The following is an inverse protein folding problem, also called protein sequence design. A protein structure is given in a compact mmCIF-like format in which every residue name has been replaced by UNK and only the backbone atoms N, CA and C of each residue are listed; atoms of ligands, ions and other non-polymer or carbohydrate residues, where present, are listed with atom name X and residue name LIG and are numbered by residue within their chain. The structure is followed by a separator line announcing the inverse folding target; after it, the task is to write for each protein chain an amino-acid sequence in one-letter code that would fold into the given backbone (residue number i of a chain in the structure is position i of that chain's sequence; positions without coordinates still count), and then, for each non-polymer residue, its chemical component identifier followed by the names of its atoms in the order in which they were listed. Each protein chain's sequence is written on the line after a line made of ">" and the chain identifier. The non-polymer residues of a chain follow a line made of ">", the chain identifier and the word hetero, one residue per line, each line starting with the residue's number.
data_IF_664205488559
#
_entry.id   IF_664205488559
#
_cell.length_a   1.000
_cell.length_b   1.000
_cell.length_c   1.000
_cell.angle_alpha   90.00
_cell.angle_beta   90.00
_cell.angle_gamma   90.00
#
_symmetry.space_group_name_H-M   'P 1'
#
loop_
_entity.id
_entity.type
_entity.pdbx_description
1 polymer ?
#
# COMPACT_ATOMS: atom_id res chain seq x y z
N UNK A 1 -4.79 -20.50 1.26
CA UNK A 1 -5.97 -19.66 1.68
C UNK A 1 -6.63 -19.24 0.70
N UNK A 2 -8.09 -18.99 0.49
CA UNK A 2 -8.59 -17.77 -0.61
C UNK A 2 -8.10 -17.05 -1.30
N UNK A 3 -7.90 -16.46 -2.05
CA UNK A 3 -8.05 -15.04 -3.03
C UNK A 3 -9.34 -14.17 -2.59
N UNK A 4 -9.19 -13.26 -2.57
CA UNK A 4 -10.24 -12.39 -2.22
C UNK A 4 -10.56 -11.12 -3.33
N UNK A 5 -8.94 -10.62 -3.78
CA UNK A 5 -8.58 -9.40 -4.70
C UNK A 5 -7.36 -10.06 -5.12
N UNK A 6 -7.33 -9.80 -6.23
CA UNK A 6 -6.22 -10.16 -7.46
C UNK A 6 -6.11 -9.05 -8.36
N UNK A 7 -4.46 -8.69 -8.93
CA UNK A 7 -4.47 -7.53 -9.47
C UNK A 7 -3.53 -8.34 -10.62
N UNK A 8 -3.67 -8.25 -12.08
CA UNK A 8 -2.94 -8.55 -12.81
C UNK A 8 -2.52 -7.81 -14.33
N UNK A 9 -0.84 -7.60 -14.11
CA UNK A 9 -0.55 -6.64 -14.92
C UNK A 9 -1.04 -5.41 -15.33
N UNK A 10 -1.33 -5.03 -14.29
CA UNK A 10 -2.24 -3.26 -14.21
C UNK A 10 -1.29 -2.58 -14.70
N UNK A 11 -1.51 -1.91 -15.67
CA UNK A 11 -1.06 -0.42 -16.31
C UNK A 11 -2.08 0.78 -15.61
N UNK A 12 -1.44 1.93 -15.34
CA UNK A 12 -2.15 3.34 -14.83
C UNK A 12 -1.36 3.76 -15.55
N UNK A 13 -2.14 5.10 -15.92
CA UNK A 13 -1.52 6.48 -17.03
C UNK A 13 -1.83 7.80 -16.21
N UNK A 14 -1.28 8.58 -16.22
CA UNK A 14 -2.15 9.89 -16.43
C UNK A 14 -1.63 10.21 -17.65
N UNK A 15 -2.49 11.24 -18.56
CA UNK A 15 -2.36 12.24 -19.55
C UNK A 15 -1.84 13.63 -18.73
N UNK A 16 -1.13 14.17 -19.12
CA UNK A 16 -0.47 15.32 -19.02
C UNK A 16 -0.11 16.74 -20.50
N UNK A 17 -0.08 17.83 -20.31
CA UNK A 17 0.47 18.49 -21.50
C UNK A 17 2.02 17.72 -21.66
N UNK A 18 2.75 17.93 -20.93
CA UNK A 18 4.18 16.92 -21.13
C UNK A 18 4.13 15.89 -21.70
N UNK A 19 3.22 15.06 -21.69
CA UNK A 19 3.20 13.59 -22.00
C UNK A 19 2.17 12.57 -20.73
N UNK A 20 2.47 11.39 -21.10
CA UNK A 20 1.85 10.27 -20.24
C UNK A 20 2.81 9.82 -19.42
N UNK A 21 2.24 10.04 -18.04
CA UNK A 21 2.90 9.80 -16.78
C UNK A 21 2.69 7.88 -16.86
N UNK A 22 3.62 7.08 -16.27
CA UNK A 22 3.22 5.81 -16.64
C UNK A 22 3.37 5.72 -14.76
N UNK A 23 1.93 5.76 -14.12
CA UNK A 23 2.20 5.80 -12.81
C UNK A 23 2.18 4.46 -12.05
N UNK A 24 1.44 3.47 -12.52
CA UNK A 24 1.79 2.25 -12.38
C UNK A 24 2.23 1.26 -13.72
N UNK A 25 2.88 0.48 -13.29
CA UNK A 25 3.85 0.13 -14.59
C UNK A 25 3.73 -1.82 -14.61
N UNK A 26 2.62 -2.46 -14.65
CA UNK A 26 2.52 -3.93 -14.76
C UNK A 26 2.90 -4.88 -13.66
N UNK A 27 1.86 -4.35 -12.65
CA UNK A 27 1.89 -4.01 -10.95
C UNK A 27 1.03 -5.19 -11.32
N UNK A 28 1.20 -6.56 -10.44
CA UNK A 28 0.59 -7.85 -10.04
C UNK A 28 1.04 -8.84 -8.76
N UNK A 29 -0.23 -8.92 -8.46
CA UNK A 29 -0.56 -9.30 -6.82
C UNK A 29 -1.28 -9.69 -6.65
N UNK A 30 -1.79 -10.55 -5.81
CA UNK A 30 -3.27 -11.20 -4.61
C UNK A 30 -3.20 -10.49 -3.24
N UNK A 31 -4.18 -10.54 -3.12
CA UNK A 31 -4.58 -11.02 -1.36
C UNK A 31 -5.79 -11.57 -0.82
N UNK A 32 -4.78 -12.15 -0.22
CA UNK A 32 -5.65 -13.83 0.35
C UNK A 32 -6.60 -12.87 1.44
N UNK A 33 -7.60 -13.46 1.80
CA UNK A 33 -8.44 -13.37 2.87
C UNK A 33 -8.34 -13.46 4.32
N UNK A 34 -8.48 -12.63 4.52
CA UNK A 34 -8.00 -11.99 6.43
C UNK A 34 -6.47 -11.62 6.41
N UNK A 35 -6.03 -11.53 5.30
CA UNK A 35 -4.67 -10.87 5.04
C UNK A 35 -4.43 -9.94 4.72
N UNK A 36 -3.29 -9.24 6.00
CA UNK A 36 -2.64 -7.59 5.77
C UNK A 36 -1.73 -7.29 4.81
N UNK A 37 -1.63 -7.68 3.62
CA UNK A 37 -0.49 -6.63 2.63
C UNK A 37 -0.62 -5.30 2.88
N UNK A 38 1.15 -5.12 2.85
CA UNK A 38 1.32 -3.74 2.96
C UNK A 38 2.04 -3.47 1.43
N UNK A 39 1.82 -2.34 1.43
CA UNK A 39 2.51 -2.07 -0.12
C UNK A 39 2.91 -0.84 0.49
N UNK A 40 4.78 -1.02 0.46
CA UNK A 40 5.65 0.21 1.23
C UNK A 40 6.44 0.62 -0.25
N UNK A 41 7.35 1.82 -0.10
CA UNK A 41 7.90 2.41 -0.97
C UNK A 41 8.03 4.13 -0.75
N UNK A 42 9.16 4.72 -1.67
CA UNK A 42 9.12 5.56 -1.52
C UNK A 42 7.70 6.44 -1.99
N UNK A 43 7.61 8.36 -1.53
CA UNK A 43 7.18 8.92 -1.78
C UNK A 43 6.68 9.07 -3.73
N UNK A 44 5.47 9.06 -4.43
CA UNK A 44 5.18 9.39 -5.66
C UNK A 44 6.11 7.70 -6.54
N UNK A 45 6.25 6.52 -5.49
CA UNK A 45 6.47 4.83 -6.44
C UNK A 45 4.71 4.76 -7.27
N UNK A 46 4.00 5.45 -6.88
CA UNK A 46 2.50 5.00 -7.34
C UNK A 46 1.61 4.33 -6.47
N UNK A 47 1.98 4.17 -5.24
CA UNK A 47 0.70 3.29 -3.75
C UNK A 47 -0.28 3.54 -4.19
N UNK A 48 -0.96 5.39 -3.61
CA UNK A 48 -1.80 5.63 -3.79
C UNK A 48 -3.20 5.22 -5.24
N UNK A 49 -1.85 5.91 -6.17
CA UNK A 49 -2.76 5.71 -7.53
C UNK A 49 -2.92 4.49 -7.57
N UNK A 50 -2.10 2.99 -7.41
CA UNK A 50 -2.77 1.55 -7.39
C UNK A 50 -3.86 1.02 -6.67
N UNK A 51 -4.18 1.81 -5.68
CA UNK A 51 -5.03 1.64 -4.39
C UNK A 51 -6.80 2.43 -5.21
N UNK A 52 -6.45 3.63 -5.79
CA UNK A 52 -7.22 4.32 -6.53
C UNK A 52 -7.95 3.95 -7.29
N UNK A 53 -6.99 3.41 -8.27
CA UNK A 53 -7.67 2.34 -9.23
C UNK A 53 -8.45 1.52 -9.16
N UNK A 54 -7.87 0.49 -7.91
CA UNK A 54 -8.86 -0.47 -7.72
C UNK A 54 -10.19 -0.47 -7.59
N UNK A 55 -10.69 0.74 -6.84
CA UNK A 55 -11.82 1.35 -6.59
C UNK A 55 -12.46 2.49 -7.96
N UNK A 56 -11.72 2.83 -8.87
CA UNK A 56 -12.15 3.35 -9.82
C UNK A 56 -12.06 5.20 -9.76
N UNK A 57 -11.33 5.40 -8.43
CA UNK A 57 -11.28 6.22 -8.13
C UNK A 57 -10.01 7.51 -8.68
N UNK A 58 -9.86 7.59 -10.11
CA UNK A 58 -9.14 8.24 -10.75
C UNK A 58 -9.28 9.47 -11.05
N UNK A 59 -8.92 10.71 -10.69
CA UNK A 59 -9.31 11.61 -11.46
C UNK A 59 -8.95 11.91 -13.03
N UNK A 60 -10.25 12.17 -13.52
CA UNK A 60 -10.34 12.71 -15.14
C UNK A 60 -9.25 12.28 -16.05
N UNK A 61 -8.06 12.89 -15.38
CA UNK A 61 -6.50 12.72 -17.00
C UNK A 61 -6.25 11.53 -16.33
N UNK A 62 -6.33 10.11 -15.61
CA UNK A 62 -6.16 9.28 -15.05
C UNK A 62 -6.65 7.91 -15.64
N UNK A 63 -5.61 7.11 -16.30
CA UNK A 63 -6.82 5.53 -17.09
C UNK A 63 -6.26 4.23 -16.52
N UNK A 64 -7.10 3.35 -16.61
CA UNK A 64 -6.44 2.37 -16.46
C UNK A 64 -6.41 1.36 -18.18
N UNK A 65 -4.55 1.56 -18.43
CA UNK A 65 -4.63 1.54 -19.98
C UNK A 65 -4.30 -0.01 -20.29
N UNK A 66 -3.92 -1.20 -18.90
CA UNK A 66 -4.42 -2.68 -19.05
C UNK A 66 -4.69 -3.34 -18.25
N UNK A 67 -4.76 -4.50 -17.82
CA UNK A 67 -4.29 -5.40 -16.95
C UNK A 67 -6.00 -5.36 -16.33
N UNK A 68 -5.97 -6.37 -15.11
CA UNK A 68 -6.99 -6.98 -14.12
C UNK A 68 -7.25 -6.63 -13.26
N UNK A 69 -8.55 -6.27 -12.01
CA UNK A 69 -8.56 -6.38 -10.76
C UNK A 69 -9.70 -7.42 -10.71
N UNK A 70 -9.55 -8.64 -10.05
CA UNK A 70 -10.67 -9.42 -10.21
C UNK A 70 -11.06 -9.45 -8.44
N UNK A 71 -11.93 -9.11 -8.11
CA UNK A 71 -12.84 -8.99 -6.72
C UNK A 71 -13.38 -10.49 -6.68
N UNK A 72 -13.33 -11.83 -5.62
CA UNK A 72 -13.87 -12.76 -5.67
C UNK A 72 -13.76 -13.54 -7.32
N UNK A 73 -13.00 -13.26 -8.30
CA UNK A 73 -13.01 -13.62 -9.42
C UNK A 73 -13.67 -12.86 -10.68
N UNK A 74 -14.55 -12.05 -9.96
CA UNK A 74 -14.49 -11.15 -11.09
C UNK A 74 -14.37 -9.72 -11.13
N UNK A 75 -14.15 -9.52 -12.63
CA UNK A 75 -13.38 -8.82 -13.02
C UNK A 75 -14.04 -7.56 -12.77
N UNK A 76 -13.28 -6.41 -11.83
CA UNK A 76 -13.94 -4.90 -11.79
C UNK A 76 -13.61 -3.96 -12.85
N UNK A 77 -12.40 -3.77 -13.50
CA UNK A 77 -12.27 -2.88 -14.25
C UNK A 77 -13.14 -2.49 -14.89
N UNK A 78 -13.71 -3.33 -15.55
CA UNK A 78 -15.04 -2.61 -16.94
C UNK A 78 -16.21 -2.23 -16.54
N UNK A 79 -16.94 -2.59 -15.17
CA UNK A 79 -17.45 -2.22 -14.54
C UNK A 79 -18.16 -0.70 -14.78
N UNK A 80 -19.42 0.03 -15.05
CA UNK A 80 -19.65 1.00 -14.99
C UNK A 80 -19.64 1.55 -13.59
N UNK A 81 -19.47 2.97 -14.01
CA UNK A 81 -19.43 3.93 -11.95
C UNK A 81 -20.68 3.43 -11.35
N UNK A 82 -22.00 3.12 -12.07
CA UNK A 82 -23.15 2.52 -11.65
C UNK A 82 -23.16 0.86 -10.62
N UNK A 83 -22.28 0.30 -11.24
CA UNK A 83 -21.93 -0.31 -10.81
C UNK A 83 -21.20 -0.55 -10.17
N UNK A 84 -19.56 0.16 -10.19
CA UNK A 84 -18.65 0.42 -9.13
C UNK A 84 -19.27 0.79 -7.44
N UNK A 85 -20.69 1.98 -7.64
CA UNK A 85 -21.07 2.71 -6.51
C UNK A 85 -21.92 1.19 -5.50
N UNK A 86 -22.11 -0.16 -6.38
CA UNK A 86 -22.72 -1.16 -5.38
C UNK A 86 -21.43 -1.53 -4.81
N UNK A 87 -20.43 -1.57 -5.13
CA UNK A 87 -18.91 -2.12 -4.83
C UNK A 87 -18.21 -1.62 -3.85
N UNK A 88 -18.32 -0.39 -4.21
CA UNK A 88 -17.89 0.91 -3.08
C UNK A 88 -18.28 0.90 -1.77
N UNK A 89 -17.64 0.37 -0.80
CA UNK A 89 -17.69 0.99 0.86
C UNK A 89 -18.71 -0.36 0.90
N UNK A 90 -19.06 -1.16 0.15
CA UNK A 90 -19.50 -2.49 0.24
C UNK A 90 -19.17 -3.99 0.56
N UNK A 91 -18.22 -4.34 -0.84
CA UNK A 91 -17.45 -5.19 -0.81
C UNK A 91 -15.86 -4.73 -0.62
N UNK A 92 -15.81 -3.47 -0.80
CA UNK A 92 -14.11 -2.90 -0.85
C UNK A 92 -13.92 -1.20 -0.35
N UNK A 93 -13.57 -1.21 0.60
CA UNK A 93 -13.92 0.03 1.56
C UNK A 93 -12.71 0.83 1.71
N UNK A 94 -12.72 2.18 1.73
CA UNK A 94 -11.26 2.69 1.35
C UNK A 94 -11.09 3.73 2.74
N UNK A 95 -9.79 3.70 3.72
CA UNK A 95 -9.10 5.36 4.45
C UNK A 95 -8.70 6.12 3.67
N UNK A 96 -8.53 7.22 3.74
CA UNK A 96 -7.97 8.46 2.63
C UNK A 96 -6.78 8.74 3.41
N UNK A 97 -5.53 9.04 3.24
CA UNK A 97 -4.48 9.71 3.95
C UNK A 97 -5.03 10.67 5.14
N UNK A 98 -6.09 11.62 4.97
CA UNK A 98 -5.85 12.93 5.60
C UNK A 98 -7.75 12.75 6.09
N UNK A 99 -7.88 12.24 7.19
CA UNK A 99 -9.23 12.33 7.92
C UNK A 99 -10.08 13.58 7.77
N UNK A 100 -9.28 14.69 7.64
CA UNK A 100 -9.75 16.00 7.50
C UNK A 100 -10.69 16.34 6.12
N UNK A 101 -10.07 15.46 5.37
CA UNK A 101 -10.76 16.05 3.85
C UNK A 101 -12.05 14.83 3.69
N UNK A 102 -11.38 14.10 4.20
CA UNK A 102 -12.55 12.71 3.92
C UNK A 102 -13.85 12.79 5.20
N UNK A 103 -14.17 13.70 5.83
CA UNK A 103 -15.05 13.97 6.56
C UNK A 103 -15.74 15.21 6.45
N UNK A 104 -17.04 14.84 6.14
CA UNK A 104 -17.71 16.37 5.72
C UNK A 104 -18.36 17.04 7.31
N UNK A 105 -17.80 18.36 7.86
CA UNK A 105 -17.60 19.20 8.78
C UNK A 105 -19.08 19.82 8.91
N UNK A 106 -19.92 19.43 7.99
CA UNK A 106 -21.48 20.44 8.26
C UNK A 106 -22.29 19.01 8.53
N UNK A 107 -21.69 17.74 9.03
CA UNK A 107 -23.16 16.48 9.12
C UNK A 107 -21.90 16.17 10.79
N UNK A 108 -23.07 15.75 11.71
CA UNK A 108 -22.52 14.77 12.90
C UNK A 108 -22.22 13.65 12.19
N UNK A 109 -21.30 13.33 13.01
CA UNK A 109 -20.09 12.09 12.73
C UNK A 109 -21.44 11.03 13.06
N UNK A 110 -22.38 11.13 13.81
CA UNK A 110 -22.88 9.38 13.66
C UNK A 110 -24.04 9.57 12.17
N UNK A 111 -24.51 10.88 11.93
CA UNK A 111 -25.34 11.24 10.54
C UNK A 111 -24.29 10.40 9.36
N UNK A 112 -22.71 10.71 9.49
CA UNK A 112 -22.14 10.00 8.34
C UNK A 112 -22.39 8.74 8.11
N UNK A 113 -21.85 8.16 9.26
CA UNK A 113 -21.93 6.50 9.28
C UNK A 113 -23.14 5.82 9.10
N UNK A 114 -24.33 6.88 9.74
CA UNK A 114 -25.31 6.24 9.38
C UNK A 114 -25.91 6.60 8.08
N UNK A 115 -25.37 7.08 7.18
CA UNK A 115 -25.62 7.17 5.52
C UNK A 115 -24.95 6.21 5.32
N UNK A 116 -23.48 5.65 5.41
CA UNK A 116 -22.56 5.16 4.83
C UNK A 116 -23.51 3.35 4.77
N UNK A 117 -24.34 3.06 5.66
CA UNK A 117 -25.37 1.98 6.36
C UNK A 117 -26.45 1.68 5.52
N UNK A 118 -27.13 3.36 5.17
CA UNK A 118 -27.98 3.23 4.21
C UNK A 118 -28.10 3.05 2.99
N UNK A 119 -27.02 4.10 2.55
CA UNK A 119 -26.46 3.98 1.24
C UNK A 119 -26.79 2.38 0.29
N UNK A 120 -25.92 1.41 1.03
CA UNK A 120 -25.91 -0.05 0.89
C UNK A 120 -26.79 -1.35 1.19
N UNK A 121 -27.53 -0.50 2.40
CA UNK A 121 -28.35 -1.44 3.01
C UNK A 121 -29.63 -1.05 3.10
N UNK A 122 -30.82 -1.81 3.02
CA UNK A 122 -32.09 -1.35 2.86
C UNK A 122 -32.59 -1.29 4.64
N UNK A 123 -32.36 -0.64 4.83
CA UNK A 123 -32.37 -0.51 6.93
C UNK A 123 -33.36 0.77 7.04
N UNK A 124 -33.94 0.48 8.53
CA UNK A 124 -34.61 1.97 8.73
C UNK A 124 -33.26 2.93 9.49
N UNK A 125 -33.87 4.23 9.52
CA UNK A 125 -33.06 5.16 10.40
C UNK A 125 -33.11 4.84 11.47
N UNK A 126 -33.78 4.06 12.19
CA UNK A 126 -33.32 3.65 13.29
C UNK A 126 -32.45 2.62 13.50
N UNK A 127 -32.25 1.73 12.93
CA UNK A 127 -31.08 0.75 12.63
C UNK A 127 -29.90 0.98 11.96
N UNK A 128 -29.46 1.85 11.75
CA UNK A 128 -28.44 2.59 11.28
C UNK A 128 -28.19 3.32 12.41
N UNK A 129 -28.79 4.32 12.84
CA UNK A 129 -28.36 5.09 14.02
C UNK A 129 -27.58 4.09 15.47
N UNK A 130 -28.51 2.66 15.35
CA UNK A 130 -27.95 1.70 16.40
C UNK A 130 -26.61 1.19 15.88
N UNK A 131 -26.49 0.85 14.75
CA UNK A 131 -25.45 0.50 14.02
C UNK A 131 -24.05 1.66 14.14
N UNK A 132 -24.29 2.58 14.19
CA UNK A 132 -23.22 3.70 13.64
C UNK A 132 -22.97 4.00 15.40
N UNK A 133 -23.96 3.94 16.27
CA UNK A 133 -23.41 4.23 17.75
C UNK A 133 -22.72 2.62 17.93
N UNK A 134 -22.57 1.43 17.84
CA UNK A 134 -22.17 0.19 17.72
C UNK A 134 -20.74 0.67 17.12
N UNK A 135 -20.62 0.81 16.16
CA UNK A 135 -19.26 1.18 14.99
C UNK A 135 -18.53 2.43 16.20
N UNK A 136 -19.09 3.55 16.72
CA UNK A 136 -18.33 4.54 17.00
C UNK A 136 -17.59 3.82 18.44
N UNK A 137 -18.48 3.42 19.61
CA UNK A 137 -18.32 2.29 20.10
C UNK A 137 -16.82 1.08 19.96
N UNK A 138 -17.26 0.43 18.69
CA UNK A 138 -16.35 -0.79 18.47
C UNK A 138 -14.99 -0.14 17.89
N UNK A 139 -15.03 1.14 17.66
CA UNK A 139 -13.34 2.11 16.86
C UNK A 139 -13.27 2.23 18.26
N UNK A 140 -13.23 2.43 19.87
CA UNK A 140 -12.91 2.73 21.18
C UNK A 140 -13.31 4.26 21.28
N UNK A 141 -14.16 5.03 20.97
CA UNK A 141 -14.67 6.58 21.31
C UNK A 141 -15.88 6.17 22.10
N UNK A 142 -15.51 6.45 23.51
CA UNK A 142 -16.42 6.33 25.13
C UNK A 142 -17.50 7.09 24.36
N UNK A 143 -18.82 6.90 25.15
CA UNK A 143 -19.60 7.68 25.09
C UNK A 143 -20.40 8.08 23.76
N UNK A 144 -20.55 6.73 23.05
CA UNK A 144 -20.76 6.70 22.10
C UNK A 144 -22.15 7.22 21.24
N UNK A 145 -23.24 7.00 21.98
CA UNK A 145 -24.81 7.68 22.02
C UNK A 145 -24.80 9.10 22.13
N UNK A 146 -24.03 9.72 23.22
CA UNK A 146 -23.80 11.10 23.45
C UNK A 146 -23.12 12.04 22.35
N UNK A 147 -22.12 11.22 21.70
CA UNK A 147 -21.11 12.30 20.61
C UNK A 147 -21.64 11.59 19.46
N UNK A 148 -22.71 10.67 19.01
CA UNK A 148 -23.40 10.67 18.04
C UNK A 148 -23.55 12.04 17.38
N UNK A 149 -24.12 12.73 18.03
CA UNK A 149 -24.75 14.51 17.01
C UNK A 149 -23.40 14.87 17.22
N UNK A 150 -22.25 14.80 17.68
CA UNK A 150 -21.41 15.86 17.63
C UNK A 150 -20.37 15.77 16.09
N UNK A 151 -19.57 16.83 16.04
CA UNK A 151 -19.34 17.12 14.61
C UNK A 151 -17.63 16.87 14.72
N UNK A 152 -17.05 16.81 13.43
CA UNK A 152 -15.38 16.60 13.44
C UNK A 152 -15.04 17.17 14.21
N UNK A 153 -15.23 18.81 14.38
CA UNK A 153 -14.15 19.76 14.50
C UNK A 153 -14.17 19.37 16.31
N UNK A 154 -15.07 18.48 16.72
CA UNK A 154 -15.12 18.59 18.13
C UNK A 154 -14.29 17.20 18.48
N UNK A 155 -13.75 16.52 17.88
CA UNK A 155 -12.96 15.39 17.73
C UNK A 155 -11.55 15.70 17.89
N UNK A 156 -10.54 14.87 18.83
CA UNK A 156 -8.93 15.03 18.13
C UNK A 156 -8.54 14.39 16.93
N UNK A 157 -7.30 14.95 16.24
CA UNK A 157 -7.05 14.26 14.42
C UNK A 157 -7.29 12.14 14.97
N UNK A 158 -6.65 12.03 15.72
CA UNK A 158 -6.83 9.91 16.28
C UNK A 158 -8.58 9.80 16.42
N UNK A 159 -8.88 10.82 17.26
CA UNK A 159 -10.54 10.58 17.35
C UNK A 159 -10.98 10.57 15.49
N UNK A 160 -11.03 11.62 14.93
CA UNK A 160 -11.13 11.81 13.79
C UNK A 160 -10.87 10.28 12.74
N UNK A 161 -9.40 10.14 12.79
CA UNK A 161 -9.28 8.66 12.19
C UNK A 161 -9.91 7.74 12.31
N UNK A 162 -10.50 7.38 13.61
CA UNK A 162 -10.92 6.74 14.23
C UNK A 162 -12.70 6.68 13.57
N UNK A 163 -13.27 7.64 13.44
CA UNK A 163 -14.76 8.28 12.91
C UNK A 163 -14.75 7.73 11.26
N UNK A 164 -12.89 7.60 10.47
CA UNK A 164 -12.87 7.39 9.44
C UNK A 164 -12.62 5.88 9.23
N UNK A 165 -12.36 5.23 9.90
CA UNK A 165 -12.28 4.03 10.33
C UNK A 165 -13.69 3.41 10.25
N UNK A 166 -14.42 4.26 11.11
CA UNK A 166 -15.89 3.09 11.12
C UNK A 166 -16.72 3.59 10.19
N UNK A 167 -16.63 4.78 9.49
CA UNK A 167 -17.12 4.90 8.25
C UNK A 167 -17.06 3.73 7.35
N UNK A 168 -15.77 3.74 7.21
CA UNK A 168 -15.25 2.40 6.61
C UNK A 168 -15.61 1.18 6.69
N UNK A 169 -16.22 0.90 8.22
CA UNK A 169 -16.16 -0.21 8.48
C UNK A 169 -18.35 -0.68 8.72
N UNK A 170 -18.70 0.64 7.71
CA UNK A 170 -19.69 0.59 7.89
C UNK A 170 -20.92 -0.44 7.23
N UNK A 171 -20.60 -0.98 6.39
CA UNK A 171 -21.57 -2.26 5.49
C UNK A 171 -20.48 -3.65 5.57
N UNK A 172 -19.54 -3.64 6.49
CA UNK A 172 -18.74 -5.17 6.70
C UNK A 172 -18.15 -5.41 5.37
N UNK A 173 -17.12 -4.71 4.79
CA UNK A 173 -16.54 -4.84 3.82
C UNK A 173 -15.69 -5.91 3.66
N UNK A 174 -15.25 -6.63 2.69
CA UNK A 174 -14.48 -8.09 2.70
C UNK A 174 -12.78 -7.36 2.65
N UNK A 175 -12.65 -6.22 1.78
CA UNK A 175 -11.91 -5.71 1.79
C UNK A 175 -11.41 -4.45 2.24
N UNK A 176 -10.30 -3.62 2.78
CA UNK A 176 -10.13 -2.37 3.34
C UNK A 176 -9.45 -1.96 2.77
N UNK A 177 -9.31 -1.28 1.96
CA UNK A 177 -7.57 -0.55 1.39
C UNK A 177 -7.78 0.47 2.82
N UNK A 178 -6.23 0.66 3.39
CA UNK A 178 -5.88 1.59 4.39
C UNK A 178 -4.82 2.67 3.83
N UNK A 179 -5.23 3.76 2.82
CA UNK A 179 -3.96 4.84 1.91
C UNK A 179 -3.43 5.19 3.23
N UNK A 180 -1.91 5.17 3.95
CA UNK A 180 -1.12 6.00 4.70
C UNK A 180 -2.41 6.55 5.77
N UNK A 181 -2.83 5.56 6.57
CA UNK A 181 -3.90 6.25 7.76
C UNK A 181 -3.01 6.84 8.87
N UNK A 182 -1.88 6.71 9.08
CA UNK A 182 -1.47 7.31 10.15
C UNK A 182 -0.34 8.34 10.04
N UNK A 183 -0.48 8.78 8.99
CA UNK A 183 0.64 10.13 8.22
C UNK A 183 0.74 11.09 8.65
N UNK A 184 -0.55 11.76 9.38
CA UNK A 184 -0.46 13.03 10.18
C UNK A 184 -0.77 12.97 11.34
N UNK A 185 -0.35 11.64 12.46
CA UNK A 185 -0.72 11.15 13.56
C UNK A 185 0.94 11.12 14.61
N UNK A 186 0.95 11.39 15.24
CA UNK A 186 1.92 11.48 16.33
C UNK A 186 1.90 9.94 16.76
N UNK A 187 3.25 9.49 17.31
CA UNK A 187 3.84 8.29 17.32
C UNK A 187 2.88 7.27 18.01
N UNK A 188 1.85 7.78 19.66
CA UNK A 188 1.54 7.13 20.28
C UNK A 188 0.09 6.95 19.88
N UNK A 189 -0.50 7.56 19.16
CA UNK A 189 -1.68 7.81 18.55
C UNK A 189 -1.60 6.65 17.26
N UNK A 190 -0.33 6.98 16.39
CA UNK A 190 -0.22 6.00 15.32
C UNK A 190 -0.36 4.76 15.71
N UNK A 191 0.50 4.24 17.19
CA UNK A 191 0.90 2.93 17.25
C UNK A 191 -1.05 2.19 17.62
N UNK A 192 -1.33 3.28 18.59
CA UNK A 192 -3.02 3.28 18.73
C UNK A 192 -4.22 2.99 17.57
N UNK A 193 -3.73 3.72 16.76
CA UNK A 193 -4.70 3.43 15.16
C UNK A 193 -3.97 1.71 14.69
N UNK A 194 -3.03 1.23 14.72
CA UNK A 194 -2.26 0.26 14.11
C UNK A 194 -2.85 -1.00 15.17
N UNK A 195 -3.19 -0.59 15.85
CA UNK A 195 -3.39 -2.02 17.36
C UNK A 195 -5.33 -2.12 16.58
N UNK A 196 -5.55 -0.59 16.90
CA UNK A 196 -6.85 -0.77 16.40
C UNK A 196 -7.30 -1.57 14.91
N UNK A 197 -6.30 -1.08 13.89
CA UNK A 197 -6.76 -2.19 12.76
C UNK A 197 -6.20 -3.43 12.63
N UNK A 198 -5.65 -3.82 13.58
CA UNK A 198 -5.11 -5.43 13.71
C UNK A 198 -6.55 -6.46 14.68
N UNK A 199 -6.49 -5.55 15.56
CA UNK A 199 -7.66 -6.14 16.35
C UNK A 199 -9.06 -5.97 15.88
N UNK A 200 -9.34 -5.23 14.45
CA UNK A 200 -10.65 -4.94 13.22
C UNK A 200 -10.50 -6.34 12.33
N UNK A 201 -9.15 -6.46 12.20
CA UNK A 201 -8.80 -7.73 10.56
C UNK A 201 -8.74 -8.96 11.71
N UNK A 202 -8.49 -9.01 12.97
CA UNK A 202 -8.69 -10.28 13.71
C UNK A 202 -9.94 -10.37 14.49
N UNK A 203 -10.70 -9.36 14.54
CA UNK A 203 -12.04 -10.07 15.10
C UNK A 203 -13.03 -10.27 13.37
N UNK A 204 -12.55 -9.37 12.59
CA UNK A 204 -14.11 -9.30 11.15
C UNK A 204 -13.13 -10.65 10.10
N UNK A 205 -12.34 -10.66 10.56
CA UNK A 205 -11.64 -11.79 9.35
C UNK A 205 -11.39 -10.84 7.80
N UNK A 206 -11.44 -9.46 8.08
CA UNK A 206 -11.58 -8.68 6.54
C UNK A 206 -9.72 -8.72 5.92
N UNK A 207 -9.98 -8.67 4.87
CA UNK A 207 -8.64 -8.44 4.22
C UNK A 207 -8.34 -6.68 3.82
N UNK A 208 -6.64 -6.41 3.91
CA UNK A 208 -6.57 -5.48 4.22
C UNK A 208 -5.19 -5.12 3.30
N UNK A 209 -5.73 -4.38 2.43
CA UNK A 209 -4.20 -3.57 1.90
C UNK A 209 -3.79 -2.16 2.48
N UNK A 210 -2.46 -2.16 3.16
CA UNK A 210 -1.86 -1.26 4.12
C UNK A 210 -0.82 -0.56 3.40
N UNK A 211 -0.95 0.97 3.48
CA UNK A 211 -0.05 1.86 2.66
C UNK A 211 0.95 2.30 3.64
N UNK A 212 2.35 2.28 3.20
CA UNK A 212 3.08 3.52 4.51
C UNK A 212 4.18 3.42 3.70
N UNK A 213 4.71 4.26 4.15
CA UNK A 213 6.37 4.50 3.37
C UNK A 213 7.68 4.31 4.78
N UNK A 214 6.72 3.97 6.18
CA UNK A 214 7.05 3.85 7.36
C UNK A 214 7.62 2.29 7.81
N UNK A 215 8.82 1.76 7.72
CA UNK A 215 9.22 0.45 7.46
C UNK A 215 9.12 -0.14 9.32
N UNK A 216 8.53 0.45 10.33
CA UNK A 216 8.15 0.08 11.23
C UNK A 216 6.72 0.01 11.48
N UNK A 217 6.11 0.52 11.07
CA UNK A 217 4.24 0.37 10.56
C UNK A 217 4.74 -0.57 9.86
N UNK A 218 5.20 -0.72 9.13
CA UNK A 218 5.17 -2.36 8.39
C UNK A 218 5.78 -3.57 9.07
N UNK A 219 6.60 -3.62 9.68
CA UNK A 219 6.57 -4.33 10.59
C UNK A 219 5.80 -4.42 11.63
N UNK A 220 5.25 -3.85 12.34
CA UNK A 220 4.27 -3.84 13.36
C UNK A 220 2.82 -4.68 12.79
N UNK A 221 2.81 -4.77 11.56
CA UNK A 221 0.97 -4.92 11.30
C UNK A 221 1.03 -5.79 9.78
N UNK A 222 2.26 -5.89 9.30
CA UNK A 222 2.29 -7.31 7.81
C UNK A 222 2.00 -8.03 8.65
N UNK A 223 1.10 -9.09 7.58
CA UNK A 223 1.52 -10.39 7.11
C UNK A 223 2.17 -10.77 5.76
N UNK A 224 2.11 -10.14 4.34
CA UNK A 224 3.22 -9.91 3.55
C UNK A 224 3.52 -8.43 3.20
N UNK A 225 4.52 -8.06 2.23
CA UNK A 225 4.94 -6.78 2.12
C UNK A 225 4.90 -6.90 0.69
N UNK A 226 4.66 -5.65 -0.43
CA UNK A 226 5.19 -5.87 -1.87
C UNK A 226 5.88 -4.53 -1.93
N UNK A 227 6.97 -4.34 -1.95
CA UNK A 227 7.91 -3.20 -2.16
C UNK A 227 7.83 -2.81 -3.03
N UNK A 228 7.40 -1.06 -3.50
CA UNK A 228 6.81 -0.73 -4.74
C UNK A 228 7.97 0.55 -5.23
N UNK A 229 8.39 0.21 -6.08
CA UNK A 229 9.28 1.46 -6.77
C UNK A 229 9.06 1.78 -8.27
N UNK A 230 9.26 3.27 -8.49
CA UNK A 230 8.98 3.64 -9.97
C UNK A 230 7.88 3.14 -10.65
N UNK A 231 6.78 2.94 -9.63
CA UNK A 231 5.57 2.25 -10.42
C UNK A 231 5.66 0.80 -10.93
N UNK A 232 6.65 0.25 -9.97
CA UNK A 232 6.63 -1.06 -9.86
C UNK A 232 6.47 -2.55 -8.42
N UNK A 233 6.00 -2.79 -8.48
CA UNK A 233 6.68 -4.02 -7.50
C UNK A 233 7.84 -4.58 -7.97
N UNK A 234 8.59 -4.10 -6.72
CA UNK A 234 10.57 -4.71 -7.10
C UNK A 234 10.54 -6.08 -6.09
N UNK A 235 9.82 -6.26 -5.14
CA UNK A 235 10.14 -7.24 -4.41
C UNK A 235 8.94 -7.85 -3.58
N UNK A 236 8.08 -9.09 -3.45
CA UNK A 236 6.85 -9.23 -2.57
C UNK A 236 7.31 -10.47 -1.70
N UNK A 237 7.26 -10.87 -0.79
CA UNK A 237 7.13 -11.35 0.34
C UNK A 237 6.69 -12.09 1.46
N UNK A 238 6.70 -13.08 2.22
CA UNK A 238 6.53 -13.25 3.74
C UNK A 238 7.16 -11.60 4.82
N UNK A 239 6.24 -11.24 5.61
CA UNK A 239 7.13 -10.31 6.18
C UNK A 239 8.50 -10.27 6.71
N UNK A 240 8.67 -12.06 7.47
CA UNK A 240 10.07 -12.54 7.97
C UNK A 240 11.31 -12.28 6.74
N UNK A 241 10.59 -12.93 5.66
CA UNK A 241 11.42 -13.01 4.63
C UNK A 241 12.02 -11.42 4.23
N UNK A 242 10.82 -10.71 4.01
CA UNK A 242 11.81 -9.18 3.42
C UNK A 242 12.99 -8.82 4.44
N UNK A 243 12.30 -8.77 5.99
CA UNK A 243 12.78 -8.10 7.08
C UNK A 243 14.06 -8.50 6.68
N UNK A 244 14.19 -9.83 6.77
CA UNK A 244 15.55 -10.86 6.62
C UNK A 244 16.47 -11.18 5.69
N UNK A 245 15.77 -11.69 4.67
CA UNK A 245 16.02 -12.03 3.25
C UNK A 245 15.93 -11.26 2.31
N UNK A 246 15.95 -9.83 2.32
CA UNK A 246 15.38 -8.90 1.38
C UNK A 246 16.92 -9.25 -0.13
N UNK A 247 16.54 -9.39 -1.19
CA UNK A 247 17.29 -9.29 -2.55
C UNK A 247 17.41 -8.57 -3.06
N UNK A 248 16.46 -7.68 -3.46
CA UNK A 248 16.32 -6.55 -3.99
C UNK A 248 16.85 -5.20 -3.49
N UNK A 249 18.33 -4.86 -4.45
CA UNK A 249 18.80 -3.78 -3.87
C UNK A 249 18.12 -2.70 -2.66
N UNK A 250 16.92 -2.05 -4.07
CA UNK A 250 15.96 -1.33 -3.32
C UNK A 250 16.00 -1.42 -1.71
N UNK A 251 15.09 -2.48 -1.80
CA UNK A 251 14.92 -3.30 -0.30
C UNK A 251 15.68 -3.12 0.25
N UNK A 252 16.85 -3.88 0.34
CA UNK A 252 18.06 -3.61 1.24
C UNK A 252 18.24 -2.49 1.77
N UNK A 253 18.30 -1.22 1.02
CA UNK A 253 18.87 0.09 1.46
C UNK A 253 17.55 0.36 1.91
N UNK A 254 15.88 0.41 1.97
CA UNK A 254 15.04 0.59 2.96
C UNK A 254 15.28 0.17 4.11
N UNK A 255 15.95 -1.16 4.20
CA UNK A 255 15.93 -1.93 5.49
C UNK A 255 16.93 -1.38 5.95
N UNK A 256 18.45 -1.02 5.86
CA UNK A 256 19.31 -0.51 6.00
C UNK A 256 18.92 1.00 6.47
N UNK A 257 17.85 1.86 6.81
CA UNK A 257 17.56 2.90 6.57
C UNK A 257 16.77 2.66 8.24
N UNK A 258 16.70 1.78 8.72
CA UNK A 258 15.49 1.41 9.85
C UNK A 258 16.02 2.09 11.54
N UNK A 259 16.35 2.52 12.03
CA UNK A 259 17.02 2.74 13.34
C UNK A 259 17.35 1.48 14.31
N UNK A 260 16.12 0.42 14.27
CA UNK A 260 16.40 -0.54 14.94
C UNK A 260 17.45 -1.71 14.70
N UNK A 261 18.02 -1.74 12.93
CA UNK A 261 18.77 -2.12 12.49
C UNK A 261 20.17 -1.49 12.62
N UNK A 262 20.07 -0.29 13.09
CA UNK A 262 21.78 0.38 13.06
C UNK A 262 21.92 1.05 13.88
N UNK A 263 21.48 0.38 15.67
CA UNK A 263 21.57 1.11 16.36
C UNK A 263 23.26 1.08 17.27
N UNK A 264 24.24 0.76 16.41
CA UNK A 264 25.85 1.05 16.60
C UNK A 264 26.14 1.58 15.65
N UNK A 265 25.34 2.44 14.60
CA UNK A 265 26.23 3.43 13.50
C UNK A 265 25.86 4.34 13.76
N UNK A 266 26.76 5.41 14.19
CA UNK A 266 26.24 7.17 14.09
C UNK A 266 25.24 7.87 13.14
N UNK A 267 25.56 7.29 12.01
CA UNK A 267 24.63 7.91 11.15
C UNK A 267 23.45 6.64 10.31
N UNK A 268 22.11 7.28 9.87
CA UNK A 268 21.63 5.93 9.13
C UNK A 268 21.97 5.74 8.10
N UNK A 269 22.16 4.95 7.24
CA UNK A 269 22.28 4.71 5.81
C UNK A 269 20.77 5.39 5.26
N UNK A 270 21.13 5.96 4.22
CA UNK A 270 20.07 6.67 3.05
C UNK A 270 20.31 6.22 1.89
N UNK A 271 19.13 6.27 1.22
CA UNK A 271 18.95 5.65 -0.26
C UNK A 271 19.76 6.33 -0.94
N UNK A 272 20.87 7.01 -1.47
CA UNK A 272 21.06 8.27 -2.50
C UNK A 272 20.49 8.71 -3.58
N UNK A 273 20.27 10.14 -4.37
CA UNK A 273 19.77 10.18 -5.22
C UNK A 273 18.28 10.25 -5.52
N UNK A 274 17.41 10.56 -6.27
CA UNK A 274 16.15 10.33 -6.67
C UNK A 274 15.79 9.45 -7.65
N UNK A 275 14.24 9.19 -7.06
CA UNK A 275 13.21 8.24 -8.25
C UNK A 275 13.40 8.93 -9.22
N UNK A 276 13.39 7.97 -10.60
CA UNK A 276 13.34 8.70 -12.01
C UNK A 276 12.11 8.36 -12.31
N UNK A 277 12.20 9.58 -13.54
CA UNK A 277 10.42 10.49 -13.75
C UNK A 277 9.74 9.38 -14.27
N UNK A 278 8.72 9.23 -14.27
CA UNK A 278 7.47 7.99 -14.28
C UNK A 278 7.07 8.72 -16.09
N UNK A 279 7.59 10.17 -16.30
CA UNK A 279 6.80 10.14 -17.53
C UNK A 279 8.09 9.79 -18.70
N UNK A 280 9.18 9.52 -18.51
CA UNK A 280 10.04 8.70 -19.36
C UNK A 280 10.55 7.58 -18.26
N UNK A 281 10.29 6.34 -17.86
CA UNK A 281 10.69 5.57 -17.18
C UNK A 281 11.67 5.27 -17.74
N UNK A 282 13.12 4.76 -17.17
CA UNK A 282 14.40 4.22 -17.98
C UNK A 282 13.51 2.55 -18.76
N UNK A 283 14.73 2.33 -19.55
CA UNK A 283 14.10 0.98 -20.55
C UNK A 283 14.62 -0.48 -19.60
N UNK A 284 15.73 -0.31 -18.98
CA UNK A 284 16.39 -1.49 -17.84
C UNK A 284 15.72 -1.13 -16.40
N UNK A 285 16.08 -1.68 -15.20
CA UNK A 285 15.82 -1.07 -13.99
C UNK A 285 15.80 0.05 -13.80
N UNK A 286 14.66 0.19 -12.57
CA UNK A 286 14.48 1.66 -12.72
C UNK A 286 15.51 2.13 -11.41
N UNK A 287 16.01 1.06 -10.70
CA UNK A 287 17.03 1.40 -9.41
C UNK A 287 18.09 1.77 -9.80
N UNK A 288 18.59 0.63 -11.28
CA UNK A 288 19.88 0.88 -11.84
C UNK A 288 20.81 1.97 -11.22
N UNK A 289 20.32 3.49 -11.40
CA UNK A 289 21.06 4.52 -11.30
C UNK A 289 21.67 4.75 -9.58
N UNK A 290 20.68 4.21 -9.27
CA UNK A 290 20.41 4.76 -7.23
C UNK A 290 21.25 3.38 -6.65
N UNK A 291 21.50 2.03 -7.81
CA UNK A 291 22.45 0.79 -7.21
C UNK A 291 23.92 0.96 -7.26
N UNK A 292 24.37 0.95 -5.96
CA UNK A 292 25.65 0.73 -5.76
C UNK A 292 26.63 0.28 -6.66
N UNK A 293 26.16 -1.16 -6.82
CA UNK A 293 26.60 -2.24 -7.75
C UNK A 293 25.97 -2.52 -8.73
N UNK A 294 25.41 -1.35 -9.46
CA UNK A 294 24.54 -2.08 -11.10
C UNK A 294 25.78 -2.79 -12.25
N UNK A 295 24.69 -4.36 -12.08
CA UNK A 295 24.92 -5.00 -13.34
C UNK A 295 24.40 -4.03 -14.84
N UNK A 296 25.53 -4.13 -16.44
CA UNK A 296 25.36 -3.86 -17.40
C UNK A 296 24.02 -4.20 -17.72
N UNK A 297 23.35 -5.49 -17.57
CA UNK A 297 22.12 -5.45 -18.13
C UNK A 297 20.85 -4.30 -16.96
N UNK A 298 21.12 -3.93 -15.99
CA UNK A 298 20.53 -3.51 -15.57
C UNK A 298 20.04 -1.75 -16.27
N UNK A 299 21.08 -1.87 -17.15
CA UNK A 299 20.91 0.01 -17.63
C UNK A 299 19.87 -0.63 -19.24
N UNK A 300 19.89 -1.94 -19.58
CA UNK A 300 19.41 -2.23 -20.53
C UNK A 300 18.05 -2.76 -20.43
N UNK A 301 17.65 -3.70 -20.66
CA UNK A 301 16.55 -4.79 -19.70
C UNK A 301 15.76 -4.83 -18.39
N UNK A 302 14.50 -4.43 -18.22
CA UNK A 302 13.92 -4.65 -16.64
C UNK A 302 13.93 -5.70 -16.60
N UNK A 303 14.13 -6.38 -14.95
CA UNK A 303 14.32 -7.83 -14.29
C UNK A 303 13.17 -8.40 -14.50
N UNK A 304 13.00 -9.70 -14.89
CA UNK A 304 11.76 -10.09 -14.77
C UNK A 304 11.62 -10.26 -12.92
N UNK A 305 10.23 -10.67 -12.87
CA UNK A 305 10.06 -11.53 -11.50
C UNK A 305 10.40 -12.38 -11.14
N UNK A 306 11.96 -12.78 -10.05
CA UNK A 306 12.25 -13.97 -9.89
C UNK A 306 11.69 -14.66 -8.94
N UNK A 307 11.76 -16.28 -8.57
CA UNK A 307 11.03 -17.08 -7.40
C UNK A 307 12.73 -17.16 -6.74
N UNK A 308 12.54 -16.40 -5.38
CA UNK A 308 13.28 -16.57 -3.80
C UNK A 308 12.50 -17.91 -3.39
N UNK A 309 11.82 -17.47 -3.07
CA UNK A 309 10.94 -19.04 -1.88
C UNK A 309 9.89 -19.48 -2.29
N UNK A 310 9.21 -19.54 -1.98
CA UNK A 310 8.06 -20.32 -2.44
C UNK A 310 6.58 -19.27 -2.16
N UNK A 311 6.64 -18.12 -1.17
CA UNK A 311 6.64 -16.98 -0.78
C UNK A 311 6.98 -15.56 -1.57
N UNK A 312 8.39 -15.71 -2.19
CA UNK A 312 9.07 -14.72 -1.81
C UNK A 312 9.63 -14.80 -3.49
N UNK A 313 9.44 -13.44 -4.07
CA UNK A 313 9.55 -13.08 -5.69
C UNK A 313 10.36 -11.82 -5.37
N UNK A 314 11.44 -11.49 -6.37
CA UNK A 314 12.18 -9.64 -6.54
C UNK A 314 12.30 -9.82 -7.97
N UNK A 315 12.13 -8.56 -8.58
CA UNK A 315 12.98 -7.97 -10.05
C UNK A 315 14.22 -7.56 -9.90
N UNK A 316 15.01 -8.63 -9.82
CA UNK A 316 16.52 -8.39 -9.50
C UNK A 316 17.53 -9.22 -10.41
N UNK A 317 17.96 -8.57 -11.49
CA UNK A 317 19.12 -9.77 -12.37
C UNK A 317 20.54 -10.12 -11.60
N UNK A 318 20.25 -10.09 -10.30
CA UNK A 318 20.93 -10.18 -9.47
C UNK A 318 20.67 -11.92 -8.92
N UNK A 319 19.78 -12.09 -9.53
CA UNK A 319 19.10 -13.66 -9.13
C UNK A 319 19.29 -14.27 -10.21
N UNK A 320 19.75 -13.67 -11.58
CA UNK A 320 20.20 -14.82 -12.79
C UNK A 320 21.31 -15.41 -12.29
N UNK A 321 21.02 -16.51 -12.90
CA UNK A 321 22.35 -17.68 -13.25
C UNK A 321 23.74 -17.27 -13.32
N UNK A 322 23.74 -16.45 -14.18
CA UNK A 322 24.87 -15.46 -14.60
C UNK A 322 25.67 -14.19 -14.08
N UNK A 323 24.55 -13.78 -13.46
CA UNK A 323 25.22 -13.02 -12.67
C UNK A 323 25.75 -12.97 -11.33
N UNK A 324 26.10 -14.51 -11.00
CA UNK A 324 27.27 -15.02 -10.16
C UNK A 324 28.63 -15.57 -10.94
N UNK A 325 28.56 -15.76 -12.07
CA UNK A 325 29.75 -15.56 -12.84
C UNK A 325 30.13 -14.23 -12.75
N UNK A 326 29.63 -12.87 -13.35
CA UNK A 326 30.12 -11.43 -13.42
C UNK A 326 30.59 -11.00 -12.65
N UNK A 327 29.98 -11.58 -11.45
CA UNK A 327 30.53 -10.85 -9.86
C UNK A 327 31.76 -11.84 -9.74
N UNK A 328 32.07 -12.93 -10.45
CA UNK A 328 33.53 -13.84 -9.55
C UNK A 328 34.71 -12.93 -10.62
N UNK A 329 34.15 -12.77 -11.71
CA UNK A 329 35.45 -12.34 -12.71
C UNK A 329 35.35 -10.65 -12.38
N UNK A 330 34.48 -9.83 -11.87
CA UNK A 330 34.43 -8.56 -11.05
C UNK A 330 35.71 -8.46 -10.48
N UNK A 331 35.28 -9.24 -8.63
CA UNK A 331 36.54 -9.50 -7.83
C UNK A 331 37.72 -9.80 -8.39
N UNK A 332 37.56 -10.80 -9.24
CA UNK A 332 38.70 -11.09 -9.67
C UNK A 332 39.69 -10.52 -10.25
N UNK A 333 39.29 -9.46 -10.68
CA UNK A 333 39.71 -8.23 -11.94
C UNK A 333 40.27 -7.17 -10.34
N UNK A 334 38.96 -6.91 -9.57
CA UNK A 334 39.66 -5.52 -8.65
C UNK A 334 40.95 -6.44 -7.38
N UNK A 335 40.78 -7.88 -7.21
CA UNK A 335 42.60 -8.29 -6.48
C UNK A 335 43.38 -8.19 -7.45
N UNK A 336 43.62 -8.62 -8.49
CA UNK A 336 44.20 -8.18 -9.58
C UNK A 336 45.35 -6.80 -9.55
N UNK A 337 44.31 -5.73 -9.30
CA UNK A 337 44.52 -4.74 -9.05
C UNK A 337 45.22 -4.36 -8.05
N UNK A 338 44.66 -4.17 -6.78
CA UNK A 338 45.05 -4.18 -5.51
C UNK A 338 46.72 -4.96 -5.78
N UNK A 339 46.86 -5.72 -6.24
CA UNK A 339 48.58 -6.67 -6.03
C UNK A 339 49.09 -5.69 -7.05
N UNK A 340 49.03 -4.83 -7.86
CA UNK A 340 49.83 -3.80 -8.41
C UNK A 340 50.13 -3.07 -8.15
N UNK A 341 49.31 -2.44 -7.05
CA UNK A 341 49.93 -1.03 -6.10
C UNK A 341 50.12 -1.19 -5.22
#
# INVERSE_FOLDING_TARGET
>A
MDTVLEVKNLQVNFKTKYGEVKAVRDVSFDLKKGEILTIVGESGCGKSVLCRSILKLLPENGYVKSGHILLNSNNICNLTDKMMSKIRGKEISMIFQDPMTSLNPTMSIGKQISEAVRVHNKVTRKEAKKRAIELIDFVGIDEAESRYNQYPYEFSGGMRQRIAIAIALACNPKVLIADEPTTALDSIMQNKILDLIKSIQMKTNISIIFITHDMEVVNRISDRIAVMYAGKIVEIGKKEEIFLNAVHPYTIGLMSSIAAFNMDKEYLPTIEGMPPSLLNPPKGDAFAVRNKNPLVIDFLEEPPMFKVSESHYAATWLLHSKAAIAREEIRAKEEKLDINE
#
